data_IF_511932391522
#
_entry.id   IF_511932391522
#
_cell.length_a   1.000
_cell.length_b   1.000
_cell.length_c   1.000
_cell.angle_alpha   90.00
_cell.angle_beta   90.00
_cell.angle_gamma   90.00
#
_symmetry.space_group_name_H-M   'P 1'
#
loop_
_entity.id
_entity.type
_entity.pdbx_description
1 polymer ?
#
# COMPACT_ATOMS: atom_id res chain seq x y z
N UNK A 1 -2.70 30.97 -3.57
CA UNK A 1 -2.61 30.46 -4.87
C UNK A 1 -1.19 29.03 -4.87
N UNK A 2 -0.20 29.04 -4.38
CA UNK A 2 0.61 28.18 -4.34
C UNK A 2 0.54 26.88 -3.60
N UNK A 3 -0.80 26.24 -2.49
CA UNK A 3 -0.97 25.43 -2.21
C UNK A 3 -1.20 24.28 -3.06
N UNK A 4 -1.22 23.96 -4.21
CA UNK A 4 -1.23 22.85 -5.19
C UNK A 4 0.67 22.84 -5.31
N UNK A 5 1.40 23.55 -5.84
CA UNK A 5 2.28 23.25 -6.30
C UNK A 5 3.50 23.01 -4.67
N UNK A 6 3.07 23.42 -3.29
CA UNK A 6 3.62 23.38 -2.27
C UNK A 6 3.63 22.02 -1.87
N UNK A 7 2.06 21.59 -1.86
CA UNK A 7 1.58 19.97 -2.26
C UNK A 7 2.58 19.25 -2.94
N UNK A 8 2.52 19.61 -4.10
CA UNK A 8 3.57 18.80 -5.19
C UNK A 8 4.74 18.51 -4.36
N UNK A 9 5.29 19.55 -3.62
CA UNK A 9 6.83 19.50 -3.52
C UNK A 9 6.46 18.50 -2.23
N UNK A 10 5.95 18.33 -1.51
CA UNK A 10 5.60 17.37 0.02
C UNK A 10 5.39 16.35 -0.47
N UNK A 11 4.67 15.94 -1.68
CA UNK A 11 4.01 14.77 -1.69
C UNK A 11 5.04 14.36 -2.79
N UNK A 12 6.29 14.87 -3.12
CA UNK A 12 7.24 14.43 -4.33
C UNK A 12 8.14 13.26 -4.22
N UNK A 13 8.37 12.53 -2.73
CA UNK A 13 9.12 11.28 -3.02
C UNK A 13 7.62 10.09 -3.25
N UNK A 14 6.32 9.85 -2.79
CA UNK A 14 5.26 9.31 -3.08
C UNK A 14 4.78 9.35 -4.50
N UNK A 15 4.88 11.00 -4.92
CA UNK A 15 4.73 10.79 -6.43
C UNK A 15 5.78 9.86 -7.18
N UNK A 16 7.12 10.07 -6.93
CA UNK A 16 8.25 9.75 -7.79
C UNK A 16 7.98 8.24 -7.43
N UNK A 17 7.82 7.68 -6.29
CA UNK A 17 7.37 6.44 -6.16
C UNK A 17 6.70 5.86 -6.95
N UNK A 18 5.20 6.31 -6.84
CA UNK A 18 4.40 5.67 -7.52
C UNK A 18 4.51 5.73 -9.46
N UNK A 19 4.93 6.77 -9.86
CA UNK A 19 6.02 6.69 -11.28
C UNK A 19 6.98 5.86 -11.46
N UNK A 20 7.78 5.27 -10.83
CA UNK A 20 9.06 4.54 -11.19
C UNK A 20 7.81 2.93 -10.27
N UNK A 21 7.33 2.77 -9.70
CA UNK A 21 6.43 1.60 -9.66
C UNK A 21 5.71 1.43 -10.96
N UNK A 22 5.06 2.30 -11.84
CA UNK A 22 3.87 2.22 -13.39
C UNK A 22 5.12 2.31 -14.29
N UNK A 23 6.88 2.85 -13.84
CA UNK A 23 7.42 2.02 -14.89
C UNK A 23 7.85 0.27 -15.36
N UNK A 24 8.27 0.27 -13.78
CA UNK A 24 8.25 -1.44 -13.53
C UNK A 24 6.99 -2.32 -14.05
N UNK A 25 5.77 -1.81 -13.31
CA UNK A 25 4.87 -2.41 -14.12
C UNK A 25 4.72 -2.83 -15.30
N UNK A 26 5.24 -1.34 -16.11
CA UNK A 26 5.22 -1.35 -17.40
C UNK A 26 6.19 -2.55 -17.92
N UNK A 27 7.71 -2.27 -17.58
CA UNK A 27 8.33 -4.01 -17.30
C UNK A 27 7.69 -5.17 -17.68
N UNK A 28 7.47 -5.33 -17.01
CA UNK A 28 6.48 -6.49 -16.88
C UNK A 28 5.14 -6.70 -17.77
N UNK A 29 4.56 -6.04 -18.05
CA UNK A 29 3.37 -5.73 -19.49
C UNK A 29 4.30 -5.94 -20.37
N UNK A 30 5.46 -5.22 -20.67
CA UNK A 30 6.01 -5.38 -21.76
C UNK A 30 6.57 -6.85 -22.35
N UNK A 31 7.22 -7.28 -21.08
CA UNK A 31 7.93 -8.63 -20.77
C UNK A 31 6.64 -9.85 -21.44
N UNK A 32 5.54 -9.64 -21.28
CA UNK A 32 4.27 -10.49 -20.96
C UNK A 32 4.27 -11.43 -20.14
N UNK A 33 5.35 -11.38 -19.23
CA UNK A 33 5.26 -12.16 -17.97
C UNK A 33 4.30 -12.25 -16.93
N UNK A 34 3.20 -11.32 -16.38
CA UNK A 34 2.62 -11.01 -15.93
C UNK A 34 1.30 -11.39 -16.60
N UNK A 35 1.06 -11.28 -17.88
CA UNK A 35 -0.31 -11.46 -18.35
C UNK A 35 -0.25 -13.02 -18.61
N UNK A 36 1.03 -13.28 -19.15
CA UNK A 36 1.47 -15.18 -19.14
C UNK A 36 1.33 -16.05 -17.88
N UNK A 37 1.71 -15.67 -16.52
CA UNK A 37 1.81 -15.49 -15.43
C UNK A 37 0.34 -15.84 -14.66
N UNK A 38 -0.63 -14.37 -15.15
CA UNK A 38 -1.95 -15.03 -14.73
C UNK A 38 -3.01 -16.39 -15.59
N UNK A 39 -2.37 -16.21 -16.50
CA UNK A 39 -3.09 -16.88 -17.32
C UNK A 39 -2.96 -18.16 -17.33
N UNK A 40 -1.49 -18.86 -16.90
CA UNK A 40 -1.24 -19.77 -16.27
C UNK A 40 -1.69 -20.70 -14.96
N UNK A 41 -2.00 -19.07 -13.76
CA UNK A 41 -2.48 -19.43 -12.52
C UNK A 41 -4.02 -19.81 -12.79
N UNK A 42 -4.74 -19.12 -14.20
CA UNK A 42 -6.40 -19.33 -14.11
C UNK A 42 -6.55 -20.69 -14.75
N UNK A 43 -5.73 -21.12 -15.64
CA UNK A 43 -5.42 -22.42 -15.99
C UNK A 43 -5.48 -23.65 -15.08
N UNK A 44 -4.43 -23.48 -14.01
CA UNK A 44 -4.42 -24.08 -12.93
C UNK A 44 -5.24 -24.15 -11.97
N UNK A 45 -6.49 -22.98 -12.10
CA UNK A 45 -7.51 -23.31 -10.98
C UNK A 45 -8.67 -23.27 -11.86
N UNK A 46 -8.97 -24.06 -13.17
CA UNK A 46 -9.72 -24.54 -13.64
C UNK A 46 -10.46 -25.01 -13.13
N UNK A 47 -12.09 -24.76 -13.29
CA UNK A 47 -12.92 -25.46 -12.46
C UNK A 47 -13.32 -24.52 -10.74
N UNK A 48 -12.16 -24.29 -10.23
CA UNK A 48 -12.00 -23.48 -8.95
C UNK A 48 -11.41 -22.25 -8.70
N UNK A 49 -11.93 -21.46 -10.45
CA UNK A 49 -11.49 -20.16 -9.80
C UNK A 49 -11.77 -19.05 -9.16
N UNK A 50 -12.52 -19.30 -8.24
CA UNK A 50 -12.97 -18.39 -6.94
C UNK A 50 -11.73 -18.45 -5.97
N UNK A 51 -10.92 -19.26 -6.19
CA UNK A 51 -9.81 -19.44 -5.18
C UNK A 51 -8.57 -18.24 -5.46
N UNK A 52 -8.70 -17.40 -6.78
CA UNK A 52 -8.35 -16.01 -6.91
C UNK A 52 -8.62 -15.39 -6.35
N UNK A 53 -9.96 -15.23 -5.41
CA UNK A 53 -9.79 -13.97 -4.29
C UNK A 53 -9.41 -14.27 -3.68
N UNK A 54 -9.24 -15.12 -2.41
CA UNK A 54 -9.15 -15.55 -1.22
C UNK A 54 -7.18 -14.95 -1.24
N UNK A 55 -6.31 -15.99 -2.53
CA UNK A 55 -5.20 -16.13 -2.50
C UNK A 55 -4.94 -14.38 -2.81
N UNK A 56 -5.36 -13.21 -3.63
CA UNK A 56 -5.05 -12.64 -4.09
C UNK A 56 -5.35 -11.19 -2.98
N UNK A 57 -6.26 -11.30 -2.57
CA UNK A 57 -7.18 -10.37 -1.36
C UNK A 57 -5.71 -10.85 0.10
N UNK A 58 -5.39 -12.45 0.23
CA UNK A 58 -4.29 -12.48 1.55
C UNK A 58 -2.96 -11.42 0.98
N UNK A 59 -2.61 -11.69 -0.88
CA UNK A 59 -1.48 -10.78 -1.29
C UNK A 59 -1.43 -9.49 -0.91
N UNK A 60 -2.51 -9.19 -0.98
CA UNK A 60 -2.92 -7.89 -1.09
C UNK A 60 -2.92 -6.98 0.64
N UNK A 61 -3.49 -7.63 1.32
CA UNK A 61 -3.46 -7.56 2.41
C UNK A 61 -2.21 -7.68 3.77
N UNK A 62 -1.32 -8.36 3.13
CA UNK A 62 -0.22 -8.89 4.00
C UNK A 62 0.44 -7.11 3.36
N UNK A 63 0.45 -7.03 2.01
CA UNK A 63 1.16 -5.83 1.64
C UNK A 63 0.65 -4.30 2.49
N UNK A 64 -0.88 -4.60 3.04
CA UNK A 64 -1.52 -3.62 3.52
C UNK A 64 -0.85 -3.54 4.98
N UNK A 65 -0.98 -4.46 5.75
CA UNK A 65 -0.65 -4.90 6.98
C UNK A 65 0.88 -4.44 7.33
N UNK A 66 1.59 -4.50 6.50
CA UNK A 66 3.04 -4.39 6.97
C UNK A 66 4.05 -2.79 6.22
N UNK A 67 3.55 -2.47 4.86
CA UNK A 67 4.13 -1.30 4.88
C UNK A 67 2.53 -0.41 4.32
N UNK A 68 1.37 -0.42 4.19
CA UNK A 68 0.47 0.64 4.17
C UNK A 68 0.24 0.58 2.52
N UNK A 69 0.32 -0.55 1.94
CA UNK A 69 0.18 -0.88 0.22
C UNK A 69 -1.44 -0.27 -0.28
N UNK A 70 -0.88 1.00 -0.90
CA UNK A 70 -2.30 2.10 -1.11
C UNK A 70 -2.33 2.02 -2.49
N UNK A 71 -1.31 2.82 -2.52
CA UNK A 71 -1.15 4.05 -4.27
C UNK A 71 -0.99 2.96 -5.43
N UNK A 72 -0.04 2.09 -4.61
CA UNK A 72 0.58 0.52 -5.23
C UNK A 72 -0.34 -0.74 -5.78
N UNK A 73 -1.27 -0.38 -5.12
CA UNK A 73 -2.59 -0.78 -5.70
C UNK A 73 -3.37 -0.39 -7.27
N UNK A 74 -3.01 0.80 -7.26
CA UNK A 74 -3.75 1.33 -8.97
C UNK A 74 -3.75 0.34 -10.16
N UNK A 75 -2.14 0.16 -10.49
CA UNK A 75 -2.13 -0.95 -11.84
C UNK A 75 -3.17 -1.77 -11.68
N UNK A 76 -3.07 -2.55 -10.47
CA UNK A 76 -3.49 -3.95 -10.13
C UNK A 76 -5.09 -3.92 -10.79
N UNK A 77 -5.64 -2.89 -10.55
CA UNK A 77 -7.04 -3.07 -10.78
C UNK A 77 -7.90 -3.65 -12.06
N UNK A 78 -6.96 -2.63 -13.24
CA UNK A 78 -7.37 -3.05 -14.38
C UNK A 78 -6.89 -4.23 -14.59
N UNK A 79 -5.62 -4.88 -14.62
CA UNK A 79 -4.99 -6.25 -14.50
C UNK A 79 -6.07 -7.27 -13.72
N UNK A 80 -6.82 -7.02 -12.58
CA UNK A 80 -7.19 -7.16 -11.76
C UNK A 80 -9.01 -7.86 -12.48
N UNK A 81 -9.27 -6.59 -12.80
CA UNK A 81 -10.79 -6.05 -14.11
C UNK A 81 -11.04 -7.75 -14.95
N UNK A 82 -9.88 -7.46 -15.61
CA UNK A 82 -9.54 -8.61 -17.15
C UNK A 82 -9.79 -9.59 -16.77
N UNK A 83 -9.02 -9.86 -15.33
CA UNK A 83 -8.38 -11.53 -14.97
C UNK A 83 -9.55 -11.74 -14.43
N UNK A 84 -10.06 -11.22 -13.30
CA UNK A 84 -11.75 -11.77 -12.59
C UNK A 84 -13.00 -11.89 -13.95
N UNK A 85 -12.68 -11.15 -15.52
CA UNK A 85 -13.65 -11.17 -16.49
C UNK A 85 -13.52 -12.67 -16.39
N UNK A 86 -12.19 -12.56 -17.26
CA UNK A 86 -11.97 -14.14 -17.90
C UNK A 86 -12.28 -15.56 -17.00
N UNK A 87 -12.17 -15.27 -15.57
CA UNK A 87 -12.21 -16.42 -14.62
C UNK A 87 -13.98 -16.25 -14.92
N UNK A 88 -14.42 -15.63 -15.39
CA UNK A 88 -16.50 -15.78 -15.57
C UNK A 88 -16.93 -14.80 -14.58
N UNK A 89 -16.67 -14.13 -13.73
CA UNK A 89 -16.87 -13.08 -12.89
C UNK A 89 -17.19 -11.78 -13.51
N UNK A 90 -17.60 -10.60 -13.00
CA UNK A 90 -18.15 -9.49 -13.16
C UNK A 90 -16.33 -8.55 -12.77
N UNK A 91 -16.33 -7.80 -13.57
CA UNK A 91 -15.37 -6.33 -13.19
C UNK A 91 -15.09 -6.33 -11.90
N UNK A 92 -16.18 -5.65 -11.19
CA UNK A 92 -16.22 -5.35 -9.37
C UNK A 92 -15.79 -6.62 -8.30
N UNK A 93 -15.78 -8.00 -8.68
CA UNK A 93 -14.74 -8.70 -8.13
C UNK A 93 -13.17 -8.75 -8.21
N UNK A 94 -13.10 -8.43 -9.23
CA UNK A 94 -11.31 -7.85 -9.26
C UNK A 94 -10.83 -6.23 -8.67
N UNK A 95 -11.66 -5.50 -8.68
CA UNK A 95 -11.39 -4.61 -7.98
C UNK A 95 -11.88 -4.23 -6.69
N UNK A 96 -12.78 -5.12 -5.97
CA UNK A 96 -13.21 -5.74 -4.54
C UNK A 96 -12.11 -6.40 -3.76
N UNK A 97 -11.25 -7.39 -4.80
CA UNK A 97 -9.93 -8.22 -4.26
C UNK A 97 -8.73 -7.19 -4.14
N UNK A 98 -9.13 -6.03 -4.81
CA UNK A 98 -7.55 -4.85 -4.74
C UNK A 98 -8.47 -4.14 -3.57
N UNK A 99 -9.10 -3.72 -3.71
CA UNK A 99 -9.39 -2.42 -2.16
C UNK A 99 -9.90 -3.32 -1.20
N UNK A 100 -10.28 -3.95 -0.74
CA UNK A 100 -11.00 -4.84 0.35
C UNK A 100 -9.99 -5.48 0.98
N UNK A 101 -8.65 -6.30 0.27
CA UNK A 101 -7.77 -6.92 -0.06
C UNK A 101 -6.61 -5.68 0.61
N UNK A 102 -5.76 -4.91 0.49
CA UNK A 102 -5.05 -4.03 0.63
C UNK A 102 -5.81 -3.04 1.74
N UNK A 103 -7.06 -2.82 1.71
CA UNK A 103 -7.47 -1.57 2.84
C UNK A 103 -7.87 -2.70 4.45
N UNK A 104 -8.29 -4.12 3.96
CA UNK A 104 -8.10 -4.75 5.40
C UNK A 104 -6.44 -4.74 6.18
N UNK A 105 -5.57 -4.65 5.09
CA UNK A 105 -4.40 -5.12 5.71
C UNK A 105 -4.32 -3.41 6.01
N UNK A 106 -4.13 -2.71 5.74
CA UNK A 106 -4.01 -1.28 6.07
C UNK A 106 -4.82 -1.08 7.38
N UNK A 107 -6.25 -1.45 7.43
CA UNK A 107 -6.81 -1.12 8.76
C UNK A 107 -6.67 -2.01 9.91
N UNK A 108 -5.92 -3.34 9.70
CA UNK A 108 -5.06 -3.86 10.53
C UNK A 108 -3.25 -3.55 10.59
N UNK A 109 -2.92 -2.61 10.44
CA UNK A 109 -1.52 -2.43 10.38
C UNK A 109 -0.56 -2.57 11.64
N UNK A 110 0.16 -3.26 11.38
CA UNK A 110 1.46 -4.12 12.13
C UNK A 110 2.30 -3.75 12.16
N UNK A 111 3.05 -3.13 11.48
CA UNK A 111 4.10 -2.73 11.10
C UNK A 111 4.74 -1.22 10.38
N UNK A 112 3.49 -0.98 9.68
CA UNK A 112 3.26 0.11 8.45
C UNK A 112 4.12 1.46 9.31
N UNK A 113 5.33 2.01 8.60
CA UNK A 113 6.06 2.74 8.64
C UNK A 113 5.38 4.22 8.49
N UNK A 114 4.06 4.08 7.92
CA UNK A 114 3.21 5.86 7.79
C UNK A 114 2.02 5.36 8.25
N UNK A 115 1.33 4.55 8.86
CA UNK A 115 0.64 4.44 9.73
C UNK A 115 1.24 4.70 11.45
N UNK A 116 1.51 3.38 11.91
CA UNK A 116 1.85 2.76 13.09
C UNK A 116 3.13 4.03 13.54
N UNK A 117 4.20 3.72 12.76
CA UNK A 117 5.35 4.11 12.28
C UNK A 117 5.58 5.92 12.96
N UNK A 118 4.83 6.37 12.10
CA UNK A 118 4.64 7.72 12.28
C UNK A 118 3.76 8.20 13.21
N UNK A 119 2.26 7.32 13.84
CA UNK A 119 1.56 7.67 15.43
C UNK A 119 2.77 7.31 16.31
N UNK A 120 3.99 6.51 16.62
CA UNK A 120 4.53 5.90 17.18
C UNK A 120 5.67 7.08 17.74
N UNK A 121 6.06 7.43 16.24
CA UNK A 121 7.31 9.06 16.80
C UNK A 121 6.61 9.63 16.64
N UNK A 122 5.29 10.50 16.76
CA UNK A 122 4.81 11.56 17.34
C UNK A 122 4.26 11.02 18.69
N UNK A 123 3.55 10.21 19.56
CA UNK A 123 3.50 9.73 21.08
C UNK A 123 5.32 10.27 21.19
N UNK A 124 6.10 9.84 20.82
CA UNK A 124 7.11 9.42 21.33
C UNK A 124 7.63 10.66 21.94
N UNK A 125 7.38 11.65 20.65
CA UNK A 125 7.86 13.07 20.73
C UNK A 125 6.95 13.85 21.79
N UNK A 126 6.37 13.79 22.18
CA UNK A 126 5.19 14.10 23.22
C UNK A 126 5.70 13.46 25.07
N UNK A 127 6.54 12.48 24.66
CA UNK A 127 6.94 11.77 26.07
C UNK A 127 6.21 10.50 26.39
N UNK A 128 5.07 10.34 25.51
CA UNK A 128 4.61 9.00 25.67
C UNK A 128 5.08 7.57 25.00
N UNK A 129 5.65 6.61 26.05
CA UNK A 129 6.67 5.55 25.33
C UNK A 129 5.33 4.23 25.04
N UNK A 130 5.84 3.83 24.02
CA UNK A 130 4.74 2.96 23.20
C UNK A 130 5.41 1.87 23.12
N UNK A 131 4.34 0.43 23.49
CA UNK A 131 4.88 -0.95 23.23
C UNK A 131 4.88 -1.12 21.80
N UNK A 132 5.44 -1.09 21.06
CA UNK A 132 5.59 -2.32 19.87
C UNK A 132 4.80 -3.40 19.64
N UNK A 133 5.44 -4.57 20.68
CA UNK A 133 4.55 -5.91 20.55
C UNK A 133 3.45 -5.93 20.42
N UNK A 134 2.97 -4.54 21.74
CA UNK A 134 1.10 -4.76 21.62
C UNK A 134 0.66 -4.29 20.45
N UNK A 135 1.00 -3.07 19.66
CA UNK A 135 0.61 -2.49 18.73
C UNK A 135 0.75 -3.97 17.21
N UNK A 136 1.74 -4.87 16.96
CA UNK A 136 1.54 -5.68 16.62
C UNK A 136 0.45 -6.69 16.71
N UNK A 137 0.65 -6.92 18.35
CA UNK A 137 -0.35 -7.89 18.09
C UNK A 137 -1.70 -7.58 18.03
N UNK A 138 -2.23 -6.58 18.65
CA UNK A 138 -3.56 -5.51 18.32
C UNK A 138 -4.15 -5.90 16.85
N UNK A 139 -2.91 -5.44 15.74
CA UNK A 139 -3.14 -5.10 14.31
C UNK A 139 -3.00 -6.24 13.54
N UNK A 140 -2.49 -7.09 14.68
CA UNK A 140 -2.58 -8.41 13.59
C UNK A 140 -3.83 -9.33 13.83
N UNK A 141 -4.64 -9.21 15.33
CA UNK A 141 -5.90 -9.14 15.25
C UNK A 141 -6.89 -8.76 14.20
N UNK A 142 -6.81 -7.49 14.48
CA UNK A 142 -7.83 -6.42 13.06
C UNK A 142 -7.46 -7.20 11.58
N UNK A 143 -6.20 -7.47 11.36
CA UNK A 143 -5.92 -7.93 9.99
C UNK A 143 -6.60 -9.09 10.03
N UNK A 144 -6.66 -9.99 10.85
CA UNK A 144 -7.19 -11.40 10.38
C UNK A 144 -8.64 -11.30 10.11
N UNK A 145 -8.73 -10.57 11.10
CA UNK A 145 -11.06 -10.60 11.39
C UNK A 145 -11.16 -9.82 10.01
N UNK A 146 -10.66 -9.01 9.48
CA UNK A 146 -11.04 -7.73 8.79
C UNK A 146 -11.09 -8.55 7.36
N UNK A 147 -9.38 -9.15 7.49
CA UNK A 147 -9.59 -10.03 6.37
C UNK A 147 -10.45 -11.09 5.95
N UNK A 148 -10.35 -11.90 6.41
CA UNK A 148 -11.63 -12.88 6.72
C UNK A 148 -12.77 -12.79 6.28
N UNK A 149 -13.52 -11.81 6.88
CA UNK A 149 -14.56 -11.12 6.65
C UNK A 149 -14.69 -10.88 5.27
N UNK A 150 -13.94 -9.58 4.64
CA UNK A 150 -13.87 -9.47 3.63
C UNK A 150 -13.64 -10.13 2.48
N UNK A 151 -12.45 -11.50 2.60
CA UNK A 151 -12.99 -12.36 1.79
C UNK A 151 -14.22 -13.43 1.69
N UNK A 152 -14.76 -13.79 2.82
CA UNK A 152 -16.54 -13.94 2.84
C UNK A 152 -17.22 -13.36 1.95
N UNK A 153 -17.19 -12.24 2.35
CA UNK A 153 -18.27 -11.14 1.52
C UNK A 153 -17.71 -11.05 -0.10
N UNK A 154 -16.53 -10.83 -0.29
CA UNK A 154 -16.15 -10.71 -1.80
C UNK A 154 -16.35 -12.50 -2.56
N UNK A 155 -16.35 -13.60 -1.88
CA UNK A 155 -16.54 -14.56 -2.20
C UNK A 155 -18.17 -14.85 -2.32
N UNK A 156 -18.66 -14.84 -1.26
CA UNK A 156 -20.30 -14.75 -1.76
C UNK A 156 -20.83 -13.62 -3.05
N UNK A 157 -20.33 -12.71 -3.09
CA UNK A 157 -20.62 -11.41 -4.19
C UNK A 157 -20.35 -12.57 -5.11
N UNK A 158 -18.65 -12.75 -5.71
CA UNK A 158 -18.47 -13.70 -6.63
C UNK A 158 -19.26 -14.97 -7.30
N UNK A 159 -19.40 -16.10 -5.96
CA UNK A 159 -20.46 -17.10 -6.19
C UNK A 159 -21.89 -16.44 -6.79
N UNK A 160 -22.65 -15.67 -6.24
CA UNK A 160 -23.64 -14.89 -7.01
C UNK A 160 -23.21 -14.07 -8.18
N UNK A 161 -22.62 -13.62 -8.54
CA UNK A 161 -22.46 -13.24 -10.22
C UNK A 161 -22.32 -14.42 -11.00
N UNK A 162 -21.23 -15.07 -10.65
CA UNK A 162 -21.00 -16.54 -11.24
C UNK A 162 -21.73 -17.65 -11.77
N UNK A 163 -23.09 -17.63 -10.88
CA UNK A 163 -24.26 -18.41 -10.93
C UNK A 163 -25.53 -17.77 -11.94
N UNK A 164 -25.34 -16.42 -11.88
CA UNK A 164 -26.38 -15.35 -12.25
C UNK A 164 -25.59 -13.86 -12.71
N UNK A 165 -25.62 -13.60 -13.88
CA UNK A 165 -24.39 -12.96 -14.33
C UNK A 165 -25.59 -10.94 -14.47
N UNK A 166 -27.03 -11.51 -14.29
CA UNK A 166 -28.03 -10.21 -13.82
C UNK A 166 -28.10 -9.86 -12.17
N UNK A 167 -27.12 -10.96 -11.36
CA UNK A 167 -26.50 -9.97 -9.88
C UNK A 167 -25.81 -9.52 -9.68
N UNK A 168 -25.17 -8.73 -11.00
CA UNK A 168 -24.13 -7.73 -10.72
C UNK A 168 -24.55 -6.70 -9.87
N UNK A 169 -23.69 -5.76 -9.36
CA UNK A 169 -23.99 -4.31 -8.85
C UNK A 169 -24.00 -3.42 -9.63
N UNK A 170 -23.56 -3.99 -10.98
CA UNK A 170 -22.90 -2.56 -12.26
C UNK A 170 -24.40 -2.18 -13.10
N UNK A 171 -24.29 -1.44 -13.40
CA UNK A 171 -25.43 -1.22 -14.64
C UNK A 171 -25.14 -1.75 -16.22
N UNK A 172 -25.92 -2.02 -16.78
CA UNK A 172 -25.53 -2.40 -18.07
C UNK A 172 -24.56 -1.54 -18.86
N UNK A 173 -24.86 -0.26 -18.86
CA UNK A 173 -23.41 0.49 -19.45
C UNK A 173 -22.24 0.05 -18.81
N UNK A 174 -21.78 0.24 -17.39
CA UNK A 174 -20.41 0.15 -16.70
C UNK A 174 -20.10 -1.24 -17.10
N UNK A 175 -20.94 -2.27 -17.19
CA UNK A 175 -20.53 -3.64 -17.70
C UNK A 175 -20.17 -3.36 -19.35
N UNK A 176 -20.98 -2.30 -20.57
CA UNK A 176 -20.75 -2.55 -21.82
C UNK A 176 -18.99 -1.55 -21.85
N UNK A 177 -18.70 -0.48 -20.81
CA UNK A 177 -17.00 0.15 -20.38
C UNK A 177 -16.65 -0.98 -20.32
N UNK A 178 -17.03 -1.76 -19.14
CA UNK A 178 -15.80 -2.59 -18.76
C UNK A 178 -15.28 -3.57 -20.01
N UNK A 179 -16.34 -4.16 -20.52
CA UNK A 179 -16.18 -5.06 -21.71
C UNK A 179 -15.26 -4.28 -22.46
N UNK A 180 -15.87 -2.70 -23.04
CA UNK A 180 -14.67 -2.03 -24.02
C UNK A 180 -13.32 -2.07 -23.73
N UNK A 181 -13.27 -1.56 -22.53
CA UNK A 181 -11.68 -2.00 -21.80
C UNK A 181 -11.08 -2.67 -21.44
N UNK A 182 -11.97 -3.62 -20.78
CA UNK A 182 -10.68 -4.67 -20.42
C UNK A 182 -10.98 -6.56 -21.38
N UNK A 183 -12.00 -6.27 -21.79
CA UNK A 183 -12.28 -7.56 -23.02
C UNK A 183 -11.34 -8.21 -23.86
N UNK A 184 -10.58 -7.43 -24.45
CA UNK A 184 -9.53 -8.07 -25.23
C UNK A 184 -8.51 -8.74 -24.20
N UNK A 185 -8.29 -8.13 -23.49
CA UNK A 185 -7.28 -8.78 -22.58
C UNK A 185 -7.57 -9.91 -21.74
N UNK A 186 -9.34 -10.39 -21.52
CA UNK A 186 -9.53 -11.07 -21.46
C UNK A 186 -9.87 -11.89 -21.56
N UNK A 187 -10.11 -12.19 -23.04
CA UNK A 187 -9.84 -12.61 -24.27
C UNK A 187 -8.90 -13.80 -24.49
N UNK A 188 -7.69 -13.25 -24.00
CA UNK A 188 -5.81 -13.15 -24.00
C UNK A 188 -5.76 -14.62 -22.85
N UNK A 189 -6.80 -14.31 -21.59
CA UNK A 189 -6.31 -15.13 -20.92
C UNK A 189 -6.68 -16.58 -20.75
N UNK A 190 -7.20 -16.72 -21.57
CA UNK A 190 -7.74 -17.86 -22.02
C UNK A 190 -7.22 -18.72 -23.23
N UNK A 191 -5.91 -18.56 -23.63
CA UNK A 191 -5.49 -19.19 -24.75
C UNK A 191 -4.17 -19.96 -23.75
N UNK A 192 -3.62 -21.18 -24.25
CA UNK A 192 -3.31 -21.85 -23.91
C UNK A 192 -1.78 -21.74 -23.66
N UNK A 193 -1.28 -20.93 -22.94
CA UNK A 193 -0.17 -20.58 -22.31
C UNK A 193 0.84 -21.14 -21.61
N UNK A 194 2.71 -21.14 -22.24
CA UNK A 194 3.45 -22.12 -20.81
C UNK A 194 4.20 -20.99 -21.25
N UNK A 195 4.43 -20.32 -19.74
CA UNK A 195 5.74 -19.83 -19.39
C UNK A 195 7.53 -19.82 -20.10
N UNK A 196 7.89 -19.02 -20.77
CA UNK A 196 8.87 -19.23 -21.40
C UNK A 196 10.29 -19.11 -19.92
N UNK A 197 11.77 -19.64 -20.43
CA UNK A 197 12.39 -19.69 -19.29
C UNK A 197 12.55 -18.28 -18.39
N UNK A 198 12.57 -16.99 -19.69
CA UNK A 198 12.54 -15.51 -19.52
C UNK A 198 11.76 -15.19 -18.75
N UNK A 199 10.66 -15.27 -18.86
CA UNK A 199 9.23 -14.98 -17.86
C UNK A 199 9.12 -15.64 -16.63
N UNK A 200 9.65 -16.71 -16.51
CA UNK A 200 9.62 -17.35 -15.13
C UNK A 200 10.94 -16.09 -14.30
N UNK A 201 12.23 -16.08 -14.90
CA UNK A 201 13.17 -15.25 -14.45
C UNK A 201 12.25 -13.64 -13.83
N UNK A 202 11.52 -13.35 -14.77
CA UNK A 202 11.00 -12.10 -14.63
C UNK A 202 10.18 -12.35 -13.37
N UNK A 203 9.33 -12.90 -13.40
CA UNK A 203 8.30 -13.32 -12.57
C UNK A 203 8.72 -13.65 -11.27
N UNK A 204 9.96 -14.27 -10.64
CA UNK A 204 10.98 -14.42 -9.87
C UNK A 204 11.64 -13.38 -9.15
N UNK A 205 11.95 -12.26 -10.33
CA UNK A 205 12.69 -11.26 -10.13
C UNK A 205 11.19 -10.26 -9.50
N UNK A 206 10.18 -9.88 -10.14
CA UNK A 206 8.82 -9.46 -9.56
C UNK A 206 8.68 -9.53 -7.99
N UNK A 207 8.39 -11.05 -7.79
CA UNK A 207 8.01 -11.47 -6.49
C UNK A 207 9.72 -11.00 -5.27
N UNK A 208 10.50 -11.29 -5.54
CA UNK A 208 11.79 -11.08 -5.07
C UNK A 208 11.73 -9.13 -4.83
N UNK A 209 11.09 -8.32 -5.74
CA UNK A 209 11.11 -6.92 -5.52
C UNK A 209 10.21 -6.72 -4.84
N UNK A 210 9.21 -7.09 -4.25
CA UNK A 210 8.17 -6.71 -3.27
C UNK A 210 8.76 -7.42 -1.91
N UNK A 211 9.38 -9.00 -1.80
CA UNK A 211 9.71 -9.39 -0.84
C UNK A 211 10.58 -8.21 -0.59
N UNK A 212 11.87 -8.01 -0.88
CA UNK A 212 12.53 -7.34 -0.30
C UNK A 212 12.18 -5.63 -0.06
N UNK A 213 11.16 -5.19 -0.63
CA UNK A 213 11.09 -3.87 -0.09
C UNK A 213 9.94 -4.10 0.98
N UNK A 214 9.13 -5.05 1.17
CA UNK A 214 8.52 -5.33 2.27
C UNK A 214 9.29 -5.56 3.73
N UNK A 215 10.34 -6.65 3.35
CA UNK A 215 11.75 -6.24 4.41
C UNK A 215 12.22 -4.97 4.73
N UNK A 216 12.28 -4.11 3.83
CA UNK A 216 12.94 -2.85 3.50
C UNK A 216 12.21 -2.43 4.80
N UNK A 217 11.25 -2.07 4.43
CA UNK A 217 10.15 -1.51 5.31
C UNK A 217 10.01 -1.58 7.10
N UNK A 218 10.12 -3.07 6.90
CA UNK A 218 9.93 -3.28 8.31
C UNK A 218 10.97 -2.76 9.36
N UNK A 219 10.55 -1.95 10.49
CA UNK A 219 11.29 -1.47 11.52
C UNK A 219 12.75 -2.56 12.29
N UNK A 220 13.04 -3.19 11.62
CA UNK A 220 13.95 -4.05 12.35
C UNK A 220 14.72 -4.12 13.27
N UNK A 221 15.26 -2.73 13.84
CA UNK A 221 15.74 -2.43 14.89
C UNK A 221 14.86 -2.03 16.43
N UNK A 222 13.49 -2.53 15.97
CA UNK A 222 12.47 -2.08 17.10
C UNK A 222 12.39 -3.67 17.45
N UNK A 223 12.11 -4.85 15.91
CA UNK A 223 12.01 -6.14 15.89
C UNK A 223 13.09 -6.75 16.87
N UNK A 224 14.39 -6.67 16.00
CA UNK A 224 15.58 -7.52 16.87
C UNK A 224 16.43 -7.00 15.75
N UNK A 225 17.43 -6.45 17.30
CA UNK A 225 18.69 -5.54 16.76
C UNK A 225 20.01 -6.50 16.34
N UNK A 226 19.72 -8.02 16.96
CA UNK A 226 20.78 -8.49 16.03
C UNK A 226 20.66 -8.75 14.39
N UNK A 227 19.40 -8.77 13.80
CA UNK A 227 18.61 -8.89 12.62
C UNK A 227 19.41 -7.75 11.84
N UNK A 228 18.89 -6.65 12.73
CA UNK A 228 19.10 -4.87 12.08
C UNK A 228 20.50 -5.16 11.76
N UNK A 229 21.68 -5.32 12.45
CA UNK A 229 22.70 -5.56 12.87
C UNK A 229 23.61 -6.25 11.54
N UNK A 230 22.70 -7.25 11.28
CA UNK A 230 23.02 -7.92 10.27
C UNK A 230 23.04 -7.08 8.90
N UNK A 231 21.98 -6.67 8.47
CA UNK A 231 21.91 -5.68 7.22
C UNK A 231 22.73 -4.59 7.89
N UNK A 232 23.17 -3.86 8.81
CA UNK A 232 23.96 -2.90 9.12
C UNK A 232 25.69 -3.36 9.20
N UNK A 233 25.98 -4.22 8.66
CA UNK A 233 27.19 -5.35 9.17
C UNK A 233 28.12 -4.16 8.09
N UNK A 234 29.48 -3.68 8.68
CA UNK A 234 30.26 -2.71 8.09
C UNK A 234 29.91 -1.13 7.81
N UNK A 235 28.91 -1.03 8.43
CA UNK A 235 28.74 0.46 8.94
C UNK A 235 29.71 0.83 10.08
N UNK A 236 29.97 2.29 9.76
CA UNK A 236 31.10 2.85 10.72
C UNK A 236 30.57 4.42 10.83
N UNK A 237 29.75 4.77 12.12
CA UNK A 237 28.84 5.89 12.40
C UNK A 237 29.76 7.19 13.22
N UNK A 238 29.93 8.36 13.03
CA UNK A 238 30.51 9.17 13.91
C UNK A 238 29.95 9.62 15.54
N UNK A 239 30.56 10.65 16.33
CA UNK A 239 29.79 10.71 17.03
C UNK A 239 28.55 11.40 17.17
N UNK A 240 28.38 11.88 16.50
CA UNK A 240 26.57 12.62 16.40
C UNK A 240 25.78 11.40 15.12
N UNK A 241 26.20 10.25 14.95
CA UNK A 241 25.10 9.13 14.95
C UNK A 241 24.52 8.80 13.26
N UNK A 242 25.68 10.01 12.54
CA UNK A 242 25.61 9.61 10.97
C UNK A 242 27.02 8.44 10.24
N UNK A 243 26.45 7.71 10.01
CA UNK A 243 27.11 6.93 8.94
C UNK A 243 28.14 7.24 7.85
N UNK A 244 29.48 7.25 8.40
CA UNK A 244 30.42 7.64 7.76
C UNK A 244 30.70 7.03 6.40
N UNK A 245 30.84 5.48 6.93
CA UNK A 245 30.65 4.37 6.56
C UNK A 245 29.29 3.70 5.93
N UNK A 246 28.75 3.32 4.90
CA UNK A 246 27.90 2.12 5.07
C UNK A 246 27.76 1.08 5.03
N UNK A 247 26.78 0.49 5.79
CA UNK A 247 26.94 -1.42 6.11
C UNK A 247 26.22 -1.45 4.23
N UNK A 248 26.52 -3.36 4.33
CA UNK A 248 26.74 -3.49 2.82
C UNK A 248 25.16 -3.53 1.96
N UNK A 249 24.17 -3.36 3.13
CA UNK A 249 22.71 -3.30 2.45
C UNK A 249 22.49 -1.78 2.32
N UNK A 250 23.09 -0.81 2.54
CA UNK A 250 22.86 0.19 2.29
C UNK A 250 23.41 0.77 0.88
N UNK A 251 24.36 -0.07 0.84
CA UNK A 251 25.60 0.17 -0.19
C UNK A 251 24.88 0.79 -1.51
N UNK A 252 23.46 -0.06 -2.12
CA UNK A 252 22.72 0.65 -3.11
C UNK A 252 21.41 1.66 -3.27
N UNK A 253 21.01 1.40 -1.98
CA UNK A 253 20.06 2.36 -1.87
C UNK A 253 20.19 3.46 -0.74
N UNK A 254 20.97 3.63 -0.10
CA UNK A 254 21.27 4.78 0.66
C UNK A 254 21.10 4.34 2.36
N UNK A 255 20.00 3.87 2.76
CA UNK A 255 19.81 3.37 4.11
C UNK A 255 19.77 1.90 4.32
N UNK A 256 20.32 1.19 5.15
CA UNK A 256 20.28 -0.21 5.41
C UNK A 256 19.10 -1.16 5.13
N UNK A 257 18.42 -1.96 5.02
CA UNK A 257 17.38 -2.96 4.75
C UNK A 257 16.44 -2.79 6.38
N UNK A 258 15.42 -2.26 6.43
CA UNK A 258 14.90 -2.18 7.52
C UNK A 258 14.58 -0.85 8.44
N UNK A 259 15.14 0.26 7.40
CA UNK A 259 15.26 1.56 7.29
C UNK A 259 14.46 2.33 6.40
N UNK A 260 13.91 1.79 5.09
CA UNK A 260 13.89 1.97 3.95
C UNK A 260 12.55 2.97 4.62
N UNK A 261 12.14 4.16 3.22
CA UNK A 261 10.98 5.01 3.19
C UNK A 261 11.06 4.99 1.70
N UNK A 262 10.37 6.00 0.97
CA UNK A 262 10.02 6.15 -0.68
C UNK A 262 11.35 6.71 -1.67
N UNK A 263 12.27 6.91 -0.91
CA UNK A 263 13.62 7.11 -1.87
C UNK A 263 14.20 6.22 -1.39
N UNK A 264 13.77 4.87 -0.51
CA UNK A 264 15.27 3.86 -0.85
C UNK A 264 14.04 2.57 -1.83
N UNK A 265 13.05 2.42 -1.45
CA UNK A 265 12.13 1.80 -2.69
C UNK A 265 11.87 2.29 -3.79
N UNK A 266 12.13 3.34 -4.31
CA UNK A 266 12.10 4.33 -5.11
C UNK A 266 13.47 3.94 -6.11
N UNK A 267 14.54 3.97 -5.41
CA UNK A 267 15.95 2.99 -6.09
C UNK A 267 15.97 1.99 -6.38
N UNK A 268 15.38 0.84 -5.17
CA UNK A 268 15.47 -0.67 -5.41
C UNK A 268 14.73 -0.54 -6.51
N UNK A 269 12.87 -0.22 -6.92
CA UNK A 269 11.94 -0.34 -8.17
C UNK A 269 12.63 0.19 -9.06
N UNK A 270 13.47 1.30 -9.39
CA UNK A 270 14.22 1.21 -10.67
C UNK A 270 15.05 0.69 -11.46
N UNK A 271 16.36 0.17 -10.21
CA UNK A 271 17.30 -0.70 -10.57
C UNK A 271 16.56 -1.97 -10.98
N UNK A 272 15.80 -2.53 -10.29
CA UNK A 272 14.85 -3.89 -10.44
C UNK A 272 14.23 -4.33 -11.81
N UNK A 273 13.16 -2.85 -12.03
CA UNK A 273 12.56 -2.25 -13.79
C UNK A 273 13.53 -2.28 -14.80
N UNK A 274 14.95 -2.27 -14.65
CA UNK A 274 16.09 -2.25 -15.69
C UNK A 274 16.50 -3.64 -15.63
N UNK A 275 16.44 -4.21 -14.30
CA UNK A 275 17.22 -5.88 -14.29
C UNK A 275 16.00 -6.94 -15.18
N UNK A 276 14.41 -6.49 -14.72
CA UNK A 276 13.74 -6.76 -15.51
C UNK A 276 13.57 -6.93 -16.90
N UNK A 277 14.07 -5.99 -17.86
CA UNK A 277 13.83 -5.29 -18.91
C UNK A 277 14.82 -6.58 -19.54
N UNK A 278 16.03 -6.38 -18.77
CA UNK A 278 17.09 -6.91 -19.27
C UNK A 278 16.59 -8.66 -19.65
N UNK A 279 16.86 -9.49 -18.45
CA UNK A 279 16.03 -10.82 -18.26
C UNK A 279 15.17 -11.20 -19.43
N UNK A 280 13.86 -10.06 -19.37
CA UNK A 280 13.17 -10.53 -20.26
C UNK A 280 13.39 -9.99 -21.69
N UNK A 281 15.12 -9.86 -22.17
CA UNK A 281 15.31 -9.45 -23.10
C UNK A 281 14.99 -8.23 -24.39
N UNK A 282 14.57 -7.47 -23.25
CA UNK A 282 14.10 -6.08 -24.16
C UNK A 282 15.65 -5.55 -24.46
N UNK A 283 15.47 -4.73 -25.77
CA UNK A 283 16.44 -3.67 -25.63
C UNK A 283 16.52 -2.34 -24.85
N UNK A 284 17.73 -1.23 -24.88
CA UNK A 284 17.91 -0.80 -24.08
C UNK A 284 16.56 0.58 -24.54
N UNK A 285 16.74 0.75 -26.05
CA UNK A 285 15.45 1.46 -26.56
C UNK A 285 14.03 1.41 -25.79
N UNK A 286 13.99 0.07 -25.97
CA UNK A 286 12.33 -0.89 -25.64
C UNK A 286 12.52 -0.21 -23.87
N UNK A 287 13.72 -0.64 -23.12
CA UNK A 287 13.31 -0.41 -21.65
C UNK A 287 13.45 0.35 -21.22
N UNK A 288 13.86 1.69 -22.13
CA UNK A 288 14.04 3.21 -21.29
C UNK A 288 12.41 4.11 -22.00
N UNK A 289 11.88 3.13 -23.38
CA UNK A 289 10.50 3.90 -23.69
C UNK A 289 9.43 3.13 -22.89
N UNK A 290 9.52 1.72 -22.60
CA UNK A 290 8.32 1.00 -21.42
C UNK A 290 8.60 1.90 -20.26
N UNK A 291 9.65 2.06 -19.39
CA UNK A 291 9.73 2.46 -18.57
C UNK A 291 9.01 4.12 -18.68
N UNK A 292 9.50 5.11 -19.25
CA UNK A 292 9.26 6.35 -19.23
C UNK A 292 7.10 5.91 -19.78
N UNK A 293 6.85 4.84 -20.82
CA UNK A 293 5.33 5.27 -21.18
C UNK A 293 4.36 4.78 -19.58
N UNK A 294 5.27 3.82 -18.58
CA UNK A 294 4.65 3.65 -17.85
C UNK A 294 4.38 3.78 -16.67
N UNK A 295 5.80 4.79 -16.28
CA UNK A 295 5.72 5.95 -15.58
C UNK A 295 4.37 7.02 -16.04
N UNK A 296 4.43 7.52 -17.37
CA UNK A 296 3.40 8.28 -17.61
C UNK A 296 1.76 8.24 -17.38
N UNK A 297 1.42 6.82 -17.27
CA UNK A 297 -0.14 6.33 -17.26
C UNK A 297 -0.53 6.43 -15.93
N UNK A 298 1.30 6.65 -14.93
CA UNK A 298 0.49 7.15 -13.45
C UNK A 298 0.39 8.57 -12.92
N UNK A 299 0.42 9.44 -14.08
CA UNK A 299 0.36 10.86 -13.99
C UNK A 299 -1.34 10.92 -13.37
N UNK A 300 -1.81 10.53 -14.02
CA UNK A 300 -2.93 10.77 -13.59
C UNK A 300 -3.17 10.96 -11.47
N UNK A 301 -2.90 9.63 -11.43
CA UNK A 301 -2.77 9.02 -9.82
C UNK A 301 -1.63 10.37 -9.34
N UNK A 302 -0.75 10.87 -9.66
CA UNK A 302 0.23 11.78 -9.24
C UNK A 302 -0.42 13.04 -8.91
N UNK A 303 -1.05 13.41 -10.27
CA UNK A 303 -0.92 14.93 -9.75
C UNK A 303 -2.83 15.11 -8.82
N UNK A 304 -3.92 13.78 -8.53
CA UNK A 304 -4.55 13.68 -7.85
C UNK A 304 -3.84 13.36 -5.93
N UNK A 305 -2.99 12.89 -6.02
CA UNK A 305 -1.69 13.33 -4.57
C UNK A 305 -1.77 14.42 -4.29
N UNK A 306 -1.01 14.74 -4.97
CA UNK A 306 -0.49 16.36 -5.15
C UNK A 306 -1.37 17.66 -4.95
N UNK A 307 -2.14 17.83 -5.61
CA UNK A 307 -3.39 18.27 -5.00
C UNK A 307 -4.43 17.77 -3.88
N UNK A 308 -4.28 16.58 -3.80
CA UNK A 308 -5.17 16.18 -1.81
C UNK A 308 -3.74 17.04 -1.21
N UNK A 309 -2.70 16.81 -1.40
CA UNK A 309 -1.34 17.37 -0.58
C UNK A 309 -1.59 18.90 -0.18
N UNK A 310 -1.97 19.69 -1.47
CA UNK A 310 -1.96 21.12 -1.64
C UNK A 310 -2.94 21.61 -0.33
N UNK A 311 -4.24 20.63 -0.22
CA UNK A 311 -5.44 20.94 1.04
C UNK A 311 -4.46 20.66 2.29
N UNK A 312 -3.83 19.92 2.53
CA UNK A 312 -2.72 19.52 4.25
C UNK A 312 -1.86 20.48 4.15
N UNK A 313 -0.91 21.02 2.99
CA UNK A 313 -1.05 22.08 3.07
C UNK A 313 -0.83 23.75 3.68
N UNK A 314 -2.30 23.75 3.14
CA UNK A 314 -3.21 25.20 3.48
C UNK A 314 -3.81 25.11 4.99
N UNK A 315 -4.20 23.95 5.43
CA UNK A 315 -4.83 23.74 6.56
C UNK A 315 -3.79 23.95 7.63
N UNK A 316 -2.59 23.27 7.42
CA UNK A 316 -0.94 23.58 7.95
C UNK A 316 -0.68 25.25 8.22
N UNK A 317 -0.40 26.42 7.29
CA UNK A 317 -0.26 27.18 7.14
C UNK A 317 -1.50 28.21 7.76
N UNK A 318 -2.97 27.71 8.12
CA UNK A 318 -3.76 28.51 8.41
C UNK A 318 -3.84 28.05 9.51
N UNK A 319 -3.52 26.74 10.34
CA UNK A 319 -4.02 26.30 11.59
C UNK A 319 -5.35 25.57 11.96
N UNK A 320 -5.96 25.47 10.87
CA UNK A 320 -7.31 25.17 10.91
C UNK A 320 -7.28 23.40 11.05
N UNK A 321 -5.98 22.71 10.31
CA UNK A 321 -5.98 21.32 11.31
C UNK A 321 -5.94 21.14 13.14
N UNK A 322 -5.09 21.71 13.55
CA UNK A 322 -4.94 22.38 14.93
C UNK A 322 -6.31 22.78 15.14
N UNK A 323 -7.10 23.61 14.78
CA UNK A 323 -7.99 23.95 15.37
C UNK A 323 -9.29 23.39 15.69
N UNK A 324 -9.40 22.19 14.33
CA UNK A 324 -10.39 21.23 14.40
C UNK A 324 -10.13 19.92 15.25
N UNK A 325 -8.88 18.83 15.31
CA UNK A 325 -8.52 18.32 15.89
C UNK A 325 -9.00 18.92 17.43
N UNK A 326 -8.64 20.25 17.98
CA UNK A 326 -8.79 20.57 19.28
C UNK A 326 -9.73 20.73 19.24
N UNK A 327 -11.05 21.09 18.35
CA UNK A 327 -12.37 20.97 18.61
C UNK A 327 -12.94 19.65 18.71
N UNK A 328 -12.53 18.26 18.03
CA UNK A 328 -12.54 17.24 17.95
C UNK A 328 -12.05 16.91 19.51
N UNK A 329 -11.26 16.87 19.93
CA UNK A 329 -10.34 16.52 20.85
C UNK A 329 -11.78 16.86 22.31
N UNK A 330 -11.72 18.30 22.41
CA UNK A 330 -12.60 18.60 23.30
C UNK A 330 -14.25 18.48 22.94
N UNK A 331 -14.72 17.90 22.20
CA UNK A 331 -15.82 16.84 21.95
C UNK A 331 -15.97 15.75 22.40
N UNK A 332 -14.73 15.21 22.98
CA UNK A 332 -14.44 13.82 23.14
C UNK A 332 -14.16 13.35 24.33
N UNK A 333 -13.37 14.56 25.41
CA UNK A 333 -12.74 14.19 26.40
C UNK A 333 -13.33 14.39 27.60
N UNK A 334 -15.07 14.59 26.96
CA UNK A 334 -16.41 14.46 28.29
C UNK A 334 -16.47 12.86 27.81
N UNK A 335 -16.38 11.77 26.90
CA UNK A 335 -17.24 11.26 26.83
C UNK A 335 -16.57 9.74 27.95
N UNK A 336 -17.94 8.55 28.12
CA UNK A 336 -16.86 7.87 28.71
C UNK A 336 -16.22 6.62 27.77
N UNK A 337 -15.21 6.02 28.75
CA UNK A 337 -14.17 5.48 27.67
C UNK A 337 -14.76 4.24 26.69
N UNK A 338 -15.84 3.75 26.76
CA UNK A 338 -16.75 2.63 26.39
C UNK A 338 -17.05 3.10 25.24
N UNK A 339 -17.79 5.10 24.89
CA UNK A 339 -17.73 5.77 23.96
C UNK A 339 -16.61 6.16 23.03
N UNK A 340 -15.45 6.62 23.68
CA UNK A 340 -14.48 7.47 22.84
C UNK A 340 -13.84 7.05 22.38
N UNK A 341 -13.55 5.28 22.17
CA UNK A 341 -12.87 4.82 20.98
C UNK A 341 -13.68 4.91 19.76
N UNK A 342 -14.69 4.24 19.90
CA UNK A 342 -15.63 4.29 18.82
C UNK A 342 -15.99 5.85 17.80
N UNK A 343 -16.08 6.70 19.16
CA UNK A 343 -15.79 8.19 18.42
C UNK A 343 -15.08 8.73 18.30
N UNK A 344 -14.22 8.31 18.43
CA UNK A 344 -12.40 8.33 17.87
C UNK A 344 -11.74 7.98 16.66
N UNK A 345 -12.66 6.80 16.25
CA UNK A 345 -12.48 6.19 15.23
C UNK A 345 -13.18 7.07 14.21
N UNK A 346 -14.67 7.91 14.32
CA UNK A 346 -15.29 8.70 13.80
C UNK A 346 -14.80 9.86 13.08
N UNK A 347 -14.47 10.29 14.56
CA UNK A 347 -13.47 11.86 14.07
C UNK A 347 -12.14 11.34 12.99
N UNK A 348 -11.24 10.37 13.30
CA UNK A 348 -10.20 10.14 12.44
C UNK A 348 -10.73 10.00 11.04
N UNK A 349 -11.76 8.94 11.00
CA UNK A 349 -12.90 8.97 9.54
C UNK A 349 -13.16 10.03 8.90
N UNK A 350 -13.98 10.75 9.53
CA UNK A 350 -13.69 12.53 9.04
C UNK A 350 -12.47 13.37 8.65
N UNK A 351 -11.79 13.47 9.29
CA UNK A 351 -10.34 13.85 9.36
C UNK A 351 -10.08 13.58 8.03
N UNK A 352 -9.65 11.96 7.84
CA UNK A 352 -9.14 12.23 6.34
C UNK A 352 -9.56 12.26 5.27
N UNK A 353 -10.62 13.16 4.89
CA UNK A 353 -11.40 13.68 3.87
C UNK A 353 -10.33 15.24 4.08
N UNK A 354 -10.36 15.54 5.51
CA UNK A 354 -9.62 17.02 5.61
C UNK A 354 -7.90 16.54 5.48
N UNK A 355 -7.33 15.52 5.57
CA UNK A 355 -6.17 15.35 6.15
C UNK A 355 -6.29 13.97 5.14
N UNK A 356 -5.65 14.20 3.98
CA UNK A 356 -5.50 12.70 2.54
C UNK A 356 -4.05 12.08 2.95
N UNK A 357 -3.39 12.58 4.13
CA UNK A 357 -2.37 12.41 4.69
C UNK A 357 -2.18 11.37 5.76
N UNK A 358 -1.92 10.14 5.28
CA UNK A 358 -1.44 9.26 7.05
C UNK A 358 -1.15 9.75 7.66
N UNK A 359 0.24 9.63 7.23
CA UNK A 359 1.82 10.12 8.37
C UNK A 359 1.54 11.53 8.32
N UNK A 360 1.08 12.32 7.63
CA UNK A 360 0.78 13.85 7.77
C UNK A 360 -0.54 14.01 9.19
N UNK A 361 -1.40 13.18 9.03
CA UNK A 361 -2.74 13.02 9.98
C UNK A 361 -2.31 12.43 11.58
N UNK A 362 -1.27 11.69 11.34
CA UNK A 362 -0.57 10.64 12.83
C UNK A 362 0.09 11.95 13.46
N UNK A 363 1.35 12.87 12.73
CA UNK A 363 2.29 13.62 12.96
C UNK A 363 1.48 14.86 13.96
N UNK A 364 0.32 15.45 13.34
CA UNK A 364 -0.93 16.38 14.24
C UNK A 364 -1.53 15.72 15.01
N UNK A 365 -2.31 14.81 15.26
CA UNK A 365 -3.22 14.22 15.93
C UNK A 365 -2.51 13.79 17.15
N UNK A 366 -1.94 12.82 17.08
CA UNK A 366 -1.14 11.89 17.80
C UNK A 366 -0.31 12.75 19.34
N UNK A 367 -0.50 14.26 18.83
CA UNK A 367 0.30 14.82 20.22
C UNK A 367 -0.86 15.22 21.23
N UNK A 368 -1.81 15.54 19.81
CA UNK A 368 -3.06 15.86 20.91
C UNK A 368 -3.69 14.72 21.77
N UNK A 369 -4.76 13.39 20.71
CA UNK A 369 -5.35 12.51 20.75
C UNK A 369 -5.09 11.32 21.75
N UNK A 370 -3.46 11.15 21.64
CA UNK A 370 -2.68 10.40 22.36
C UNK A 370 -2.56 10.63 24.08
N UNK A 371 -1.93 11.80 24.39
CA UNK A 371 -2.70 12.26 26.17
C UNK A 371 -3.86 12.11 26.30
N UNK A 372 -4.58 12.72 25.58
CA UNK A 372 -6.71 12.72 25.54
C UNK A 372 -6.88 11.09 26.30
N UNK A 373 -5.89 10.40 25.12
CA UNK A 373 -6.64 8.73 25.21
C UNK A 373 -6.11 8.20 26.74
N UNK A 374 -4.77 8.38 27.00
CA UNK A 374 -4.35 8.07 28.41
C UNK A 374 -5.01 8.36 29.33
N UNK A 375 -5.30 10.18 29.56
CA UNK A 375 -6.09 10.67 30.78
C UNK A 375 -7.40 9.87 30.79
N UNK A 376 -8.08 9.43 29.57
CA UNK A 376 -9.37 8.34 29.96
C UNK A 376 -9.31 7.08 30.01
N UNK A 377 -7.59 7.01 30.21
CA UNK A 377 -7.35 5.16 30.90
C UNK A 377 -7.34 4.03 29.69
N UNK A 378 -7.49 4.83 28.38
CA UNK A 378 -6.48 3.63 27.21
C UNK A 378 -5.33 3.60 27.48
N UNK A 379 -4.81 2.17 26.72
CA UNK A 379 -3.50 2.46 26.40
C UNK A 379 -3.21 2.95 25.51
N UNK A 380 -1.59 4.50 24.68
CA UNK A 380 -1.38 4.50 23.91
C UNK A 380 -1.47 3.77 22.50
N UNK A 381 -1.21 2.19 22.75
CA UNK A 381 -1.31 1.55 21.67
C UNK A 381 -2.57 1.23 21.11
N UNK A 382 -3.27 1.23 21.77
CA UNK A 382 -5.22 1.39 21.81
C UNK A 382 -5.74 3.00 20.91
N UNK A 383 -5.01 3.67 21.08
CA UNK A 383 -5.06 4.59 20.08
C UNK A 383 -4.32 4.67 18.85
N UNK A 384 -3.46 4.35 18.55
CA UNK A 384 -2.46 3.92 17.43
C UNK A 384 -3.25 3.34 16.83
N UNK A 385 -3.66 1.87 17.36
CA UNK A 385 -5.04 1.02 16.26
C UNK A 385 -6.33 1.52 15.99
N UNK A 386 -6.95 2.79 16.66
CA UNK A 386 -8.37 3.60 16.21
C UNK A 386 -7.69 4.64 15.56
N UNK A 387 -6.85 5.08 15.52
CA UNK A 387 -5.96 6.10 14.03
C UNK A 387 -5.98 5.22 13.06
N UNK A 388 -4.68 4.32 13.05
CA UNK A 388 -4.55 2.78 11.55
C UNK A 388 -5.58 2.68 10.95
#
# INVERSE_FOLDING_TARGET
>A
CTAPILGFADALPVCLFVMILGGFLGMMTETGALDNGIAVLVQKLKGNEIMLVPVLMLIFSLGGTTYGMCEETVPFYALLAATMMAAGFDPMVGAATVLLGAGCGCLGSTVNPFAVGAAVDALTGVGIEVNQSIIIGLGAVLWIVTTAMSIVFVMNYAKKVKADKGSTILSMQELKDAEEAHGKAASEVHKEVKLTGRQKGVLIAFAFTFVVMIVGFIPLADLNEGVANFFDAGAVYDADGNAVVQGWSALITGLPIGQWYFDEASTWFFLMAVLIGIIGGLSEKQIVNTFITGAADMMSVVLVIALARGISVLMANTGLDVFVLDAAANALAGLSGVIFAPMSFLVYFGLSFLIPSTSGMATVSMPIMGPLAVKLGFSPEVMVMIFS
#
